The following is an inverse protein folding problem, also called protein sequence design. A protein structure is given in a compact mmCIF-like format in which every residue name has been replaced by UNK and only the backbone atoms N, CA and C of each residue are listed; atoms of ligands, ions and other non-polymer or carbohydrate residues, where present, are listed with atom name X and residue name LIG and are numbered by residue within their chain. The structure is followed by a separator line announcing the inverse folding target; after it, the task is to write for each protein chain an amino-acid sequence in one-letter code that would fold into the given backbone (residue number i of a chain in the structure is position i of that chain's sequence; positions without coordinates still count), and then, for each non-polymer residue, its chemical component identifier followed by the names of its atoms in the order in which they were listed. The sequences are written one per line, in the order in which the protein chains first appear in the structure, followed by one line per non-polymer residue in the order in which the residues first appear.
data_IF_791255150427
#
_entry.id   IF_791255150427
#
_cell.length_a   1.000
_cell.length_b   1.000
_cell.length_c   1.000
_cell.angle_alpha   90.00
_cell.angle_beta   90.00
_cell.angle_gamma   90.00
#
_symmetry.space_group_name_H-M   'P 1'
#
loop_
_entity.id
_entity.type
_entity.pdbx_description
1 polymer ?
#
# COMPACT_ATOMS: atom_id res chain seq x y z
N UNK A 1 -41.38 11.64 -68.01
CA UNK A 1 -41.55 13.18 -67.14
C UNK A 1 -40.42 12.79 -66.40
N UNK A 2 -40.06 14.07 -66.80
CA UNK A 2 -38.41 13.95 -65.38
C UNK A 2 -38.55 15.28 -64.22
N UNK A 3 -38.72 14.51 -63.00
CA UNK A 3 -38.55 15.12 -61.86
C UNK A 3 -38.17 16.28 -62.09
N UNK A 4 -39.46 17.18 -61.41
CA UNK A 4 -39.53 18.79 -61.27
C UNK A 4 -37.99 19.23 -60.55
N UNK A 5 -37.02 19.90 -60.83
CA UNK A 5 -35.26 19.56 -60.41
C UNK A 5 -36.09 20.76 -59.00
N UNK A 6 -37.28 20.89 -58.62
CA UNK A 6 -37.11 21.82 -57.02
C UNK A 6 -37.91 20.76 -56.16
N UNK A 7 -38.13 19.81 -57.01
CA UNK A 7 -39.12 18.22 -56.26
C UNK A 7 -37.71 17.97 -55.47
N UNK A 8 -36.20 17.99 -56.17
CA UNK A 8 -35.47 16.86 -55.84
C UNK A 8 -34.34 17.60 -55.18
N UNK A 9 -34.62 18.70 -55.00
CA UNK A 9 -33.50 19.95 -54.20
C UNK A 9 -34.15 19.96 -52.62
N UNK A 10 -36.01 19.70 -52.46
CA UNK A 10 -36.13 20.14 -51.24
C UNK A 10 -36.04 18.52 -50.51
N UNK A 11 -36.29 17.75 -51.17
CA UNK A 11 -35.86 16.09 -50.55
C UNK A 11 -34.35 15.76 -50.65
N UNK A 12 -33.12 16.26 -51.03
CA UNK A 12 -32.17 16.25 -50.67
C UNK A 12 -31.73 17.12 -49.31
N UNK A 13 -32.57 18.45 -49.16
CA UNK A 13 -32.40 19.21 -47.97
C UNK A 13 -32.97 18.92 -46.49
N UNK A 14 -34.18 17.86 -47.03
CA UNK A 14 -34.62 17.54 -46.45
C UNK A 14 -33.96 16.16 -45.33
N UNK A 15 -33.30 15.44 -46.61
CA UNK A 15 -32.55 14.20 -45.92
C UNK A 15 -31.14 14.82 -45.38
N UNK A 16 -30.61 15.61 -45.97
CA UNK A 16 -29.69 16.52 -45.06
C UNK A 16 -29.92 16.93 -43.21
N UNK A 17 -31.23 17.25 -42.96
CA UNK A 17 -32.05 17.97 -42.30
C UNK A 17 -32.14 16.87 -41.14
N UNK A 18 -32.38 15.98 -41.19
CA UNK A 18 -32.71 14.56 -40.76
C UNK A 18 -31.53 13.84 -40.11
N UNK A 19 -30.14 14.04 -41.29
CA UNK A 19 -29.10 13.67 -40.72
C UNK A 19 -28.70 14.09 -40.06
N UNK A 20 -28.84 15.57 -39.92
CA UNK A 20 -27.94 16.70 -38.62
C UNK A 20 -28.51 16.31 -37.43
N UNK A 21 -30.32 16.33 -37.92
CA UNK A 21 -30.76 15.71 -36.58
C UNK A 21 -30.37 14.35 -35.17
N UNK A 22 -30.13 13.53 -36.42
CA UNK A 22 -29.82 12.16 -35.77
C UNK A 22 -28.22 12.16 -35.10
N UNK A 23 -27.27 13.13 -35.62
CA UNK A 23 -25.77 13.64 -35.32
C UNK A 23 -26.53 14.09 -34.14
N UNK A 24 -26.79 15.64 -34.25
CA UNK A 24 -26.97 16.09 -32.95
C UNK A 24 -27.52 15.62 -31.47
N UNK A 25 -28.36 14.37 -32.15
CA UNK A 25 -28.69 14.11 -30.97
C UNK A 25 -27.87 12.48 -30.28
N UNK A 26 -27.04 11.98 -31.64
CA UNK A 26 -26.32 10.90 -30.95
C UNK A 26 -24.77 12.06 -30.28
N UNK A 27 -24.77 13.38 -30.32
CA UNK A 27 -23.88 14.17 -29.54
C UNK A 27 -24.81 14.20 -27.56
N UNK A 28 -25.74 14.94 -27.94
CA UNK A 28 -26.30 15.23 -26.76
C UNK A 28 -26.35 13.76 -25.77
N UNK A 29 -26.44 12.71 -26.49
CA UNK A 29 -26.31 11.47 -25.73
C UNK A 29 -25.05 11.14 -25.29
N UNK A 30 -23.77 11.81 -26.08
CA UNK A 30 -22.37 11.46 -25.59
C UNK A 30 -22.13 12.61 -24.57
N UNK A 31 -22.97 13.92 -24.81
CA UNK A 31 -22.15 14.63 -23.73
C UNK A 31 -23.31 14.46 -22.50
N UNK A 32 -24.53 13.92 -22.02
CA UNK A 32 -24.71 13.43 -21.19
C UNK A 32 -24.42 12.12 -20.25
N UNK A 33 -23.58 11.06 -21.16
CA UNK A 33 -22.79 10.06 -20.41
C UNK A 33 -21.69 10.82 -19.98
N UNK A 34 -20.56 11.67 -20.93
CA UNK A 34 -19.58 12.54 -19.98
C UNK A 34 -20.11 12.97 -19.18
N UNK A 35 -21.11 13.76 -19.06
CA UNK A 35 -21.62 14.25 -17.32
C UNK A 35 -22.07 13.19 -16.61
N UNK A 36 -22.05 12.39 -16.90
CA UNK A 36 -22.20 11.07 -15.98
C UNK A 36 -21.27 10.26 -15.38
N UNK A 37 -20.08 10.20 -16.24
CA UNK A 37 -18.74 9.91 -15.95
C UNK A 37 -18.11 10.74 -14.89
N UNK A 38 -17.76 12.00 -15.20
CA UNK A 38 -17.36 13.19 -14.38
C UNK A 38 -18.22 13.21 -13.12
N UNK A 39 -19.80 13.33 -13.00
CA UNK A 39 -20.12 12.95 -11.95
C UNK A 39 -19.78 12.10 -11.02
N UNK A 40 -19.22 10.72 -11.67
CA UNK A 40 -19.15 9.55 -10.74
C UNK A 40 -17.43 9.34 -10.42
N UNK A 41 -16.82 10.41 -11.26
CA UNK A 41 -15.49 10.45 -10.98
C UNK A 41 -15.27 11.54 -9.60
N UNK A 42 -15.86 12.70 -9.68
CA UNK A 42 -16.57 13.34 -8.42
C UNK A 42 -16.76 12.24 -7.07
N UNK A 43 -17.38 11.59 -7.05
CA UNK A 43 -18.17 11.35 -6.06
C UNK A 43 -17.30 9.94 -5.78
N UNK A 44 -16.34 9.10 -6.36
CA UNK A 44 -15.26 8.35 -6.14
C UNK A 44 -14.17 9.01 -5.58
N UNK A 45 -14.04 10.25 -5.80
CA UNK A 45 -12.46 11.09 -5.31
C UNK A 45 -13.14 11.62 -4.00
N UNK A 46 -14.32 11.98 -3.80
CA UNK A 46 -14.86 12.33 -2.31
C UNK A 46 -14.82 11.44 -1.19
N UNK A 47 -14.92 10.18 -1.96
CA UNK A 47 -15.22 9.04 -0.92
C UNK A 47 -13.83 8.31 -0.67
N UNK A 48 -12.64 8.83 -1.84
CA UNK A 48 -11.38 8.18 -1.57
C UNK A 48 -11.06 9.49 -0.27
N UNK A 49 -10.99 10.74 -0.06
CA UNK A 49 -10.71 11.63 0.96
C UNK A 49 -11.78 11.20 1.91
N UNK A 50 -12.90 10.41 1.81
CA UNK A 50 -13.49 10.79 3.31
C UNK A 50 -12.77 9.33 4.01
N UNK A 51 -12.25 8.37 3.11
CA UNK A 51 -12.24 7.04 3.82
C UNK A 51 -10.54 7.29 4.14
N UNK A 52 -9.64 8.51 3.56
CA UNK A 52 -8.40 8.48 3.91
C UNK A 52 -7.96 9.11 5.15
N UNK A 53 -9.58 10.38 5.56
CA UNK A 53 -9.84 10.80 6.83
C UNK A 53 -10.63 10.20 7.88
N UNK A 54 -10.79 8.95 7.59
CA UNK A 54 -11.42 8.27 8.90
C UNK A 54 -10.28 6.98 8.75
N UNK A 55 -9.53 6.95 8.41
CA UNK A 55 -8.03 6.23 7.98
C UNK A 55 -7.28 6.81 9.07
N UNK A 56 -7.28 7.70 8.85
CA UNK A 56 -6.18 9.23 9.71
C UNK A 56 -6.77 9.42 11.12
N UNK A 57 -7.91 9.34 11.00
CA UNK A 57 -8.65 9.31 12.44
C UNK A 57 -8.86 8.01 13.38
N UNK A 58 -8.81 7.15 12.45
CA UNK A 58 -8.65 5.92 13.13
C UNK A 58 -7.01 5.20 13.60
N UNK A 59 -6.21 5.30 12.53
CA UNK A 59 -5.05 5.45 13.04
C UNK A 59 -4.36 6.26 14.13
N UNK A 60 -4.77 8.35 14.13
CA UNK A 60 -4.02 8.27 15.67
C UNK A 60 -5.06 8.18 16.68
N UNK A 61 -6.68 7.53 16.58
CA UNK A 61 -7.07 6.61 17.85
C UNK A 61 -6.10 5.37 18.57
N UNK A 62 -5.84 4.84 16.96
CA UNK A 62 -5.31 3.75 18.07
C UNK A 62 -4.04 4.12 18.39
N UNK A 63 -2.94 4.97 17.72
CA UNK A 63 -1.82 5.90 18.58
C UNK A 63 -1.87 6.21 19.89
N UNK A 64 -3.24 7.00 20.15
CA UNK A 64 -3.11 7.77 21.01
C UNK A 64 -3.85 6.82 22.31
N UNK A 65 -4.47 5.71 22.10
CA UNK A 65 -5.04 4.09 22.92
C UNK A 65 -3.83 3.77 23.06
N UNK A 66 -2.63 3.30 22.48
CA UNK A 66 -1.30 2.23 22.46
C UNK A 66 -0.06 3.67 22.36
N UNK A 67 0.02 3.82 24.02
CA UNK A 67 1.40 4.40 24.08
C UNK A 67 2.54 4.24 23.57
N UNK A 68 2.19 2.54 23.85
CA UNK A 68 3.38 1.65 22.98
C UNK A 68 3.10 1.42 21.58
N UNK A 69 2.61 2.37 20.63
CA UNK A 69 2.51 2.04 19.19
C UNK A 69 3.55 1.26 18.78
N UNK A 70 4.03 0.71 18.33
CA UNK A 70 5.32 -0.16 17.33
C UNK A 70 5.42 1.21 16.12
N UNK A 71 4.81 1.58 15.40
CA UNK A 71 5.02 2.67 14.42
C UNK A 71 6.55 3.76 15.31
N UNK A 72 5.91 3.86 16.17
CA UNK A 72 6.46 5.58 17.12
C UNK A 72 7.80 4.92 17.47
N UNK A 73 8.47 3.33 18.22
CA UNK A 73 9.54 2.69 18.15
C UNK A 73 10.05 2.41 17.56
N UNK A 74 9.85 1.98 15.99
CA UNK A 74 10.63 1.95 15.07
C UNK A 74 10.57 2.47 13.97
N UNK A 75 9.78 3.86 13.80
CA UNK A 75 9.78 4.50 12.99
C UNK A 75 11.08 5.64 13.04
N UNK A 76 11.97 5.93 14.45
CA UNK A 76 13.19 6.24 14.45
C UNK A 76 14.19 5.18 13.83
N UNK A 77 14.14 3.97 14.00
CA UNK A 77 14.89 3.28 13.76
C UNK A 77 15.10 3.19 11.85
N UNK A 78 13.94 3.14 11.45
CA UNK A 78 13.18 2.62 10.46
C UNK A 78 13.87 4.17 9.36
N UNK A 79 13.80 5.09 9.58
CA UNK A 79 14.34 6.19 9.15
C UNK A 79 16.04 6.33 9.54
N UNK A 80 16.34 5.78 10.18
CA UNK A 80 17.78 5.79 10.76
C UNK A 80 18.87 4.89 9.64
N UNK A 81 17.92 3.30 9.54
CA UNK A 81 18.36 2.59 8.11
C UNK A 81 18.07 3.11 6.83
N UNK A 82 17.44 3.87 6.66
CA UNK A 82 17.08 4.18 5.43
C UNK A 82 17.73 5.14 4.94
N UNK A 83 19.09 5.94 5.74
CA UNK A 83 20.00 6.75 5.59
C UNK A 83 21.40 6.03 4.75
N UNK A 84 21.13 4.22 4.82
CA UNK A 84 22.07 3.27 4.40
C UNK A 84 21.77 2.49 2.80
N UNK A 85 20.15 3.33 2.60
CA UNK A 85 19.52 2.80 1.67
C UNK A 85 19.01 4.03 0.42
N UNK A 86 19.75 4.56 -0.04
CA UNK A 86 19.42 5.99 -1.36
C UNK A 86 18.51 5.33 -2.05
N UNK A 87 17.56 6.32 -2.15
CA UNK A 87 16.70 6.43 -2.80
C UNK A 87 15.40 5.56 -2.48
N UNK A 88 15.44 4.77 -1.50
CA UNK A 88 14.38 3.56 -1.38
C UNK A 88 13.88 4.13 -0.92
N UNK A 89 12.33 3.59 0.05
CA UNK A 89 11.27 3.76 0.88
C UNK A 89 11.11 3.00 2.29
N UNK A 90 11.06 3.63 3.45
CA UNK A 90 10.70 2.13 4.49
C UNK A 90 9.05 1.97 4.78
N UNK A 91 8.88 0.64 5.00
CA UNK A 91 7.71 0.52 5.51
C UNK A 91 7.42 -0.37 6.61
N UNK A 92 6.74 -0.08 7.73
CA UNK A 92 6.53 -0.81 8.70
C UNK A 92 5.14 -1.31 9.00
N UNK A 93 5.35 -2.73 9.31
CA UNK A 93 4.10 -3.61 9.29
C UNK A 93 3.91 -4.09 10.50
N UNK A 94 3.31 -4.16 11.36
CA UNK A 94 2.45 -4.90 12.63
C UNK A 94 2.00 -3.97 13.66
N UNK A 95 1.98 -3.99 14.53
CA UNK A 95 2.17 -6.10 15.05
C UNK A 95 1.29 -6.87 14.61
N UNK A 96 1.82 -8.23 14.76
CA UNK A 96 1.05 -9.43 13.86
C UNK A 96 1.28 -10.40 15.11
N UNK A 97 0.33 -11.82 15.33
CA UNK A 97 0.53 -13.00 15.65
C UNK A 97 0.73 -13.17 17.58
N UNK A 98 0.90 -13.81 17.65
CA UNK A 98 0.87 -14.23 19.70
C UNK A 98 1.96 -13.77 20.05
N UNK A 99 3.41 -13.27 18.99
CA UNK A 99 4.40 -13.35 19.46
C UNK A 99 4.82 -11.66 18.97
N UNK A 100 3.63 -10.88 19.19
CA UNK A 100 3.74 -9.22 18.58
C UNK A 100 4.64 -8.53 17.94
N UNK A 101 4.52 -9.53 16.85
CA UNK A 101 5.92 -9.20 15.76
C UNK A 101 5.65 -8.31 15.15
N UNK A 102 6.53 -7.39 14.28
CA UNK A 102 6.62 -6.38 13.89
C UNK A 102 7.60 -6.41 12.64
N UNK A 103 7.37 -5.83 11.24
CA UNK A 103 8.83 -5.66 10.56
C UNK A 103 9.04 -4.50 9.64
N UNK A 104 10.43 -4.63 9.63
CA UNK A 104 10.80 -2.83 8.93
C UNK A 104 11.25 -3.54 7.57
N UNK A 105 10.61 -3.07 5.99
CA UNK A 105 10.82 -3.07 4.91
C UNK A 105 11.59 -2.60 3.89
N UNK A 106 12.43 -2.33 3.35
CA UNK A 106 12.97 -1.41 2.98
C UNK A 106 12.49 -2.01 1.58
N UNK A 107 12.05 -1.02 0.62
CA UNK A 107 11.65 -1.42 -1.11
C UNK A 107 11.56 0.14 -1.91
N UNK A 108 12.18 -0.42 -3.27
CA UNK A 108 12.14 0.24 -4.42
C UNK A 108 10.95 0.88 -4.51
N UNK A 109 10.60 2.06 -4.71
CA UNK A 109 8.85 2.59 -5.02
C UNK A 109 9.01 2.63 -6.75
N UNK A 110 9.78 2.74 -6.82
CA UNK A 110 9.38 2.57 -8.43
C UNK A 110 8.96 1.10 -8.85
N UNK A 111 9.60 -0.39 -8.11
CA UNK A 111 8.81 -1.62 -8.50
C UNK A 111 7.65 -1.88 -7.68
N UNK A 112 7.41 -0.79 -6.56
CA UNK A 112 6.05 -0.86 -6.18
C UNK A 112 6.81 -2.49 -4.33
N UNK A 113 5.32 -2.66 -3.85
CA UNK A 113 5.83 -2.82 -2.18
C UNK A 113 6.00 -4.27 -2.22
N UNK A 114 6.19 -5.22 -3.16
CA UNK A 114 6.57 -6.73 -3.42
C UNK A 114 7.63 -6.85 -4.15
N UNK A 115 7.60 -6.52 -5.44
CA UNK A 115 8.89 -6.98 -5.95
C UNK A 115 10.22 -6.01 -6.29
N UNK A 116 9.85 -4.60 -5.08
CA UNK A 116 10.67 -3.57 -4.75
C UNK A 116 11.54 -4.04 -3.23
N UNK A 117 11.24 -5.56 -2.38
CA UNK A 117 11.90 -5.85 -1.42
C UNK A 117 13.55 -5.55 -1.54
N UNK A 118 14.39 -4.66 -0.70
CA UNK A 118 15.53 -4.94 -1.08
C UNK A 118 16.45 -4.70 0.69
N UNK A 119 15.90 -5.01 1.60
CA UNK A 119 15.66 -5.15 2.81
C UNK A 119 15.08 -5.63 3.86
N UNK A 120 15.17 -6.11 4.38
CA UNK A 120 14.24 -6.51 5.81
C UNK A 120 14.00 -7.13 7.07
N UNK A 121 13.96 -6.63 8.10
CA UNK A 121 14.29 -7.51 9.09
C UNK A 121 12.67 -7.09 10.42
N UNK A 122 12.91 -8.38 11.11
CA UNK A 122 11.41 -8.74 11.85
C UNK A 122 11.67 -8.44 12.97
N UNK A 123 10.99 -7.43 14.15
CA UNK A 123 11.09 -7.68 15.17
C UNK A 123 10.00 -7.89 16.07
N UNK A 124 10.55 -7.73 17.56
CA UNK A 124 9.85 -8.46 18.50
C UNK A 124 9.70 -7.52 19.53
N UNK A 125 8.38 -6.81 20.42
CA UNK A 125 8.76 -6.26 21.55
C UNK A 125 8.60 -6.61 22.72
N UNK A 126 9.72 -7.24 23.84
CA UNK A 126 8.83 -8.00 25.23
C UNK A 126 8.27 -6.98 26.24
N UNK A 127 7.28 -7.33 26.28
CA UNK A 127 6.66 -6.25 26.96
C UNK A 127 6.54 -5.90 28.27
N UNK A 128 7.84 -7.04 29.28
CA UNK A 128 7.96 -7.07 30.17
C UNK A 128 9.13 -5.97 31.04
N UNK A 129 10.19 -5.45 29.79
CA UNK A 129 11.31 -4.69 29.96
C UNK A 129 11.48 -3.73 28.77
N UNK A 130 10.06 -3.55 27.84
CA UNK A 130 10.01 -2.32 26.91
C UNK A 130 11.31 -3.14 26.30
N UNK A 131 11.98 -3.83 26.39
CA UNK A 131 13.34 -4.48 25.22
C UNK A 131 12.91 -4.73 23.78
N UNK A 132 13.19 -4.00 23.16
CA UNK A 132 13.31 -4.35 21.61
C UNK A 132 14.42 -5.30 20.96
N UNK A 133 13.98 -5.73 20.10
CA UNK A 133 14.14 -7.60 19.71
C UNK A 133 14.62 -7.81 18.65
N UNK A 134 15.49 -8.30 17.38
CA UNK A 134 15.12 -8.89 16.25
C UNK A 134 15.18 -9.84 16.05
N UNK A 135 14.45 -10.40 14.73
CA UNK A 135 14.17 -12.07 15.27
C UNK A 135 15.27 -12.84 14.23
N UNK A 136 15.81 -13.86 14.10
CA UNK A 136 17.08 -14.24 13.72
C UNK A 136 16.79 -15.24 13.13
N UNK A 137 16.43 -15.07 11.52
CA UNK A 137 15.66 -16.41 11.03
C UNK A 137 16.29 -17.34 10.86
N UNK A 138 17.88 -17.52 10.77
CA UNK A 138 18.71 -18.62 10.33
C UNK A 138 18.68 -19.60 12.05
N UNK A 139 18.09 -19.36 13.45
CA UNK A 139 18.04 -19.91 14.55
C UNK A 139 17.06 -20.40 15.04
N UNK A 140 16.50 -21.72 14.04
CA UNK A 140 15.51 -22.26 14.91
C UNK A 140 15.86 -23.23 15.86
N UNK A 141 14.98 -22.63 17.18
CA UNK A 141 15.16 -23.77 18.23
C UNK A 141 14.08 -24.70 18.64
N UNK A 142 13.15 -24.63 17.66
CA UNK A 142 12.25 -26.35 17.18
C UNK A 142 11.46 -26.25 18.64
N UNK A 143 11.17 -25.41 19.38
CA UNK A 143 10.65 -25.26 20.62
C UNK A 143 8.86 -25.53 21.00
N UNK A 144 8.22 -25.44 19.62
CA UNK A 144 7.15 -25.52 19.25
C UNK A 144 6.92 -26.55 17.98
N UNK A 145 6.14 -27.35 18.13
CA UNK A 145 5.96 -28.62 17.35
C UNK A 145 5.34 -28.08 15.84
N UNK A 146 6.05 -28.27 14.70
CA UNK A 146 5.63 -28.19 13.19
C UNK A 146 4.02 -27.88 13.55
N UNK A 147 3.55 -26.95 12.74
CA UNK A 147 2.38 -26.39 12.12
C UNK A 147 1.25 -26.55 13.73
N UNK A 148 2.07 -25.71 14.66
CA UNK A 148 1.91 -25.13 15.87
C UNK A 148 1.03 -23.73 15.48
N UNK A 149 0.35 -23.50 16.61
CA UNK A 149 0.21 -21.82 16.81
C UNK A 149 1.73 -21.67 17.35
N UNK A 150 2.70 -21.74 17.64
CA UNK A 150 3.64 -21.15 17.86
C UNK A 150 4.40 -21.67 16.97
N UNK A 151 5.05 -22.53 16.13
CA UNK A 151 5.50 -22.64 15.29
C UNK A 151 5.47 -21.60 13.75
N UNK A 152 4.23 -21.46 13.36
CA UNK A 152 3.19 -20.45 12.48
C UNK A 152 3.39 -19.38 12.72
N UNK A 153 3.21 -18.79 14.34
CA UNK A 153 3.61 -17.46 14.73
C UNK A 153 5.17 -17.30 14.79
N UNK A 154 6.22 -17.99 14.27
CA UNK A 154 7.28 -17.74 14.17
C UNK A 154 8.31 -17.61 15.78
N UNK A 155 7.70 -18.42 16.79
CA UNK A 155 7.73 -18.16 18.08
C UNK A 155 8.87 -19.51 17.96
N UNK A 156 9.34 -20.13 17.17
CA UNK A 156 10.51 -21.16 17.11
C UNK A 156 12.00 -20.57 16.91
N UNK A 157 11.92 -18.95 16.08
CA UNK A 157 13.06 -18.29 15.91
C UNK A 157 13.26 -17.51 17.07
N UNK A 158 14.77 -17.34 17.40
CA UNK A 158 15.59 -16.61 18.41
C UNK A 158 15.25 -14.95 18.28
N UNK A 159 14.90 -14.52 19.10
CA UNK A 159 14.70 -12.69 19.66
C UNK A 159 16.41 -12.89 20.05
N UNK A 160 16.75 -11.72 19.25
CA UNK A 160 17.67 -11.43 19.68
C UNK A 160 18.16 -9.91 20.31
N UNK A 161 18.23 -9.22 21.10
CA UNK A 161 18.28 -8.19 21.69
C UNK A 161 18.67 -7.40 21.05
N UNK A 162 18.63 -6.22 20.74
CA UNK A 162 19.17 -4.51 20.81
C UNK A 162 19.52 -3.92 21.94
N UNK A 163 21.23 -3.80 21.88
CA UNK A 163 21.61 -3.76 23.26
C UNK A 163 22.15 -2.47 22.83
N UNK A 164 22.80 -1.55 23.71
CA UNK A 164 23.52 -0.45 23.34
C UNK A 164 24.99 -0.54 22.44
N UNK A 165 25.31 -1.61 22.24
CA UNK A 165 26.20 -2.03 21.58
C UNK A 165 25.91 -2.75 20.32
N UNK A 166 24.77 -2.74 20.05
CA UNK A 166 24.00 -2.88 18.38
C UNK A 166 24.38 -1.92 17.94
N UNK A 167 25.62 -2.08 16.48
CA UNK A 167 25.42 -1.09 15.89
C UNK A 167 24.61 -0.81 14.47
N UNK A 168 24.51 0.52 14.03
CA UNK A 168 23.60 0.69 12.60
C UNK A 168 24.01 -0.45 11.53
N UNK A 169 25.66 -0.36 11.28
CA UNK A 169 26.03 -1.35 10.13
C UNK A 169 25.47 -2.94 10.56
N UNK A 170 25.76 -3.35 11.88
CA UNK A 170 25.30 -4.45 11.71
C UNK A 170 23.67 -4.52 11.61
N UNK A 171 22.95 -3.85 12.13
CA UNK A 171 21.52 -3.59 11.64
C UNK A 171 21.07 -3.73 9.87
N UNK A 172 22.09 -2.58 8.97
CA UNK A 172 22.12 -2.73 8.09
C UNK A 172 22.60 -3.98 7.36
N UNK A 173 23.59 -4.57 7.94
CA UNK A 173 24.16 -6.04 6.98
C UNK A 173 22.66 -6.84 7.38
N UNK A 174 22.07 -7.27 8.48
CA UNK A 174 20.59 -8.03 8.82
C UNK A 174 19.49 -7.15 8.11
N UNK A 175 19.26 -6.33 7.56
CA UNK A 175 18.06 -6.05 6.99
C UNK A 175 18.57 -6.80 5.37
N UNK A 176 19.71 -6.57 4.65
CA UNK A 176 20.08 -6.82 3.15
C UNK A 176 19.91 -8.27 3.03
N UNK A 177 20.49 -9.20 4.50
CA UNK A 177 20.48 -10.89 4.30
C UNK A 177 18.99 -11.10 4.16
N UNK A 178 18.24 -10.44 4.96
CA UNK A 178 16.55 -10.82 4.72
C UNK A 178 15.75 -10.75 3.30
N UNK A 179 16.47 -9.69 2.57
CA UNK A 179 15.94 -9.32 0.68
C UNK A 179 16.88 -10.63 0.15
N UNK A 180 18.07 -11.07 0.86
CA UNK A 180 19.13 -12.28 -0.20
C UNK A 180 19.17 -13.42 0.32
N UNK A 181 17.86 -13.82 1.03
CA UNK A 181 17.55 -15.43 0.97
C UNK A 181 16.77 -15.47 0.16
N UNK A 182 17.65 -15.47 -1.38
CA UNK A 182 17.38 -16.63 -2.80
C UNK A 182 18.47 -17.04 -3.24
#
# INVERSE_FOLDING_TARGET
MQPNPLSSALAAIAGQFELFKQKSSGLDVFRDKERKIRDLIARHQRSLERLEKQRAKAAKTVDEANPYSYARYLQPLADAVLEHFPGMAARIMGPYGLGNTASISIYDPAKGDTDGVVGWLQFRYESNDGQLSYVDLDKHSGRYPPNSLGDINGLNYEAVPLTAETTMDELVQLFRRGAGGV
#
